data_IF_814034492967
#
_entry.id   IF_814034492967
#
_cell.length_a   1.000
_cell.length_b   1.000
_cell.length_c   1.000
_cell.angle_alpha   90.00
_cell.angle_beta   90.00
_cell.angle_gamma   90.00
#
_symmetry.space_group_name_H-M   'P 1'
#
loop_
_entity.id
_entity.type
_entity.pdbx_description
1 polymer ?
#
# COMPACT_ATOMS: atom_id res chain seq x y z
N UNK A 1 -29.48 17.17 4.11
CA UNK A 1 -30.04 17.10 2.47
C UNK A 1 -29.27 15.47 2.31
N UNK A 2 -29.52 14.99 1.20
CA UNK A 2 -28.75 13.86 0.28
C UNK A 2 -27.27 14.19 -0.20
N UNK A 3 -26.31 13.82 0.59
CA UNK A 3 -25.08 13.73 0.35
C UNK A 3 -24.85 12.84 -0.92
N UNK A 4 -24.35 13.03 -1.44
CA UNK A 4 -23.67 12.40 -2.73
C UNK A 4 -22.45 12.49 -2.21
N UNK A 5 -21.82 11.36 -1.50
CA UNK A 5 -20.60 11.13 -1.82
C UNK A 5 -19.59 11.21 -3.07
N UNK A 6 -18.77 11.69 -3.43
CA UNK A 6 -18.30 12.18 -4.94
C UNK A 6 -16.85 11.65 -4.62
N UNK A 7 -16.38 10.61 -4.45
CA UNK A 7 -14.99 10.06 -4.32
C UNK A 7 -14.28 10.56 -5.26
N UNK A 8 -13.05 10.91 -5.49
CA UNK A 8 -12.09 11.34 -6.80
C UNK A 8 -11.30 10.55 -7.16
N UNK A 9 -11.57 9.54 -7.63
CA UNK A 9 -11.12 8.53 -8.23
C UNK A 9 -10.40 8.96 -9.45
N UNK A 10 -9.28 9.86 -9.28
CA UNK A 10 -8.38 10.50 -10.40
C UNK A 10 -7.88 9.47 -11.61
N UNK A 11 -8.81 8.34 -12.38
CA UNK A 11 -8.27 7.44 -13.20
C UNK A 11 -8.14 8.55 -14.56
N UNK A 12 -6.91 8.32 -15.46
CA UNK A 12 -6.58 8.75 -16.38
C UNK A 12 -7.47 8.98 -17.72
N UNK A 13 -8.57 10.00 -18.17
CA UNK A 13 -9.67 10.03 -18.66
C UNK A 13 -8.75 10.79 -20.43
N UNK A 14 -8.83 9.59 -21.39
CA UNK A 14 -8.41 9.79 -22.49
C UNK A 14 -10.12 10.02 -23.42
N UNK A 15 -10.04 11.05 -23.76
CA UNK A 15 -11.45 11.85 -24.65
C UNK A 15 -11.71 11.17 -26.07
N UNK A 16 -12.63 11.01 -25.75
CA UNK A 16 -13.63 11.00 -27.20
C UNK A 16 -15.02 10.94 -26.64
N UNK A 17 -15.58 12.49 -27.53
CA UNK A 17 -16.85 12.38 -26.93
C UNK A 17 -17.38 12.48 -28.87
N UNK A 18 -19.05 12.08 -28.15
CA UNK A 18 -20.26 11.88 -29.64
C UNK A 18 -21.39 11.82 -28.54
N UNK A 19 -22.00 12.28 -29.46
CA UNK A 19 -23.82 12.96 -28.35
C UNK A 19 -24.64 11.71 -29.35
N UNK A 20 -26.22 11.80 -29.13
CA UNK A 20 -26.85 12.63 -28.53
C UNK A 20 -28.25 11.92 -28.25
N UNK A 21 -29.14 12.21 -26.93
CA UNK A 21 -30.91 12.01 -27.02
C UNK A 21 -31.77 11.13 -26.86
N UNK A 22 -32.44 10.81 -26.27
CA UNK A 22 -33.69 11.71 -26.35
C UNK A 22 -34.64 11.23 -25.17
N UNK A 23 -35.33 12.10 -24.58
CA UNK A 23 -36.85 12.26 -23.85
C UNK A 23 -37.77 11.01 -23.25
N UNK A 24 -37.91 11.40 -22.35
CA UNK A 24 -39.65 10.72 -21.80
C UNK A 24 -40.28 10.97 -20.47
N UNK A 25 -41.45 11.04 -20.66
CA UNK A 25 -42.33 11.30 -19.58
C UNK A 25 -43.92 10.85 -19.85
N UNK A 26 -44.96 10.71 -19.27
CA UNK A 26 -45.90 10.73 -17.65
C UNK A 26 -46.53 10.26 -17.07
N UNK A 27 -47.06 9.80 -16.28
CA UNK A 27 -47.44 10.53 -14.99
C UNK A 27 -47.90 9.98 -13.72
N UNK A 28 -48.74 10.79 -12.77
CA UNK A 28 -49.67 10.15 -11.78
C UNK A 28 -50.23 9.17 -11.39
N UNK A 29 -50.63 8.89 -10.42
CA UNK A 29 -52.10 8.45 -9.41
C UNK A 29 -51.59 9.05 -8.14
N UNK A 30 -52.69 9.17 -6.93
CA UNK A 30 -52.68 9.10 -6.15
C UNK A 30 -53.91 7.55 -5.88
N UNK A 31 -54.95 7.24 -4.88
CA UNK A 31 -55.25 8.17 -3.20
C UNK A 31 -55.81 6.80 -2.63
N UNK A 32 -56.14 6.98 -1.41
CA UNK A 32 -56.71 8.07 0.01
C UNK A 32 -57.06 7.46 1.01
N UNK A 33 -56.86 7.70 2.33
CA UNK A 33 -57.58 7.69 3.33
C UNK A 33 -57.81 6.47 4.02
N UNK A 34 -58.11 5.97 5.51
CA UNK A 34 -57.95 6.27 6.80
C UNK A 34 -58.21 5.33 7.69
N UNK A 35 -58.45 5.56 9.33
CA UNK A 35 -58.73 6.39 9.92
C UNK A 35 -58.03 5.67 11.55
N UNK A 36 -57.72 6.57 12.59
CA UNK A 36 -58.60 7.25 13.29
C UNK A 36 -58.80 6.90 14.73
N UNK A 37 -58.90 7.75 16.07
CA UNK A 37 -59.29 7.75 17.21
C UNK A 37 -58.60 6.86 18.21
N UNK A 38 -58.43 6.86 19.46
CA UNK A 38 -58.57 8.04 20.50
C UNK A 38 -57.82 8.06 21.69
N UNK A 39 -58.08 9.07 22.78
CA UNK A 39 -57.95 8.88 24.32
C UNK A 39 -57.63 7.68 25.16
N UNK A 40 -57.58 8.03 26.61
CA UNK A 40 -57.42 8.73 27.46
C UNK A 40 -56.56 8.47 28.99
N UNK A 41 -56.44 8.96 30.03
CA UNK A 41 -55.90 10.38 30.33
C UNK A 41 -55.58 10.09 32.01
N UNK A 42 -54.80 11.44 32.45
CA UNK A 42 -54.93 11.31 33.88
C UNK A 42 -53.26 11.27 34.96
N UNK A 43 -52.67 12.52 34.39
CA UNK A 43 -52.39 12.97 35.96
C UNK A 43 -51.56 12.50 37.23
N UNK A 44 -50.51 12.79 37.27
CA UNK A 44 -50.01 13.18 39.03
C UNK A 44 -48.88 14.22 39.25
N UNK A 45 -49.41 14.99 39.31
CA UNK A 45 -47.93 15.96 39.90
C UNK A 45 -47.73 16.22 41.74
N UNK A 46 -46.22 16.21 41.88
CA UNK A 46 -45.68 16.29 43.29
C UNK A 46 -44.55 17.65 42.66
N UNK A 47 -44.83 18.59 43.91
CA UNK A 47 -43.73 19.53 43.84
C UNK A 47 -43.10 19.30 45.33
N UNK A 48 -41.71 19.48 45.38
CA UNK A 48 -41.14 19.59 46.70
C UNK A 48 -39.00 20.11 46.04
N UNK A 49 -39.38 21.30 46.64
CA UNK A 49 -38.19 22.19 45.80
C UNK A 49 -36.98 21.83 47.05
N UNK A 50 -35.64 21.36 46.70
CA UNK A 50 -34.47 21.50 47.63
C UNK A 50 -33.59 22.30 46.99
N UNK A 51 -32.51 23.14 47.22
CA UNK A 51 -31.73 23.94 46.53
C UNK A 51 -30.59 23.77 46.88
N UNK A 52 -29.62 23.09 45.78
CA UNK A 52 -28.20 22.69 46.30
C UNK A 52 -27.42 23.37 45.34
N UNK A 53 -26.35 24.22 45.50
CA UNK A 53 -25.14 24.52 44.45
C UNK A 53 -25.01 22.99 43.39
N UNK A 54 -25.14 23.43 42.00
CA UNK A 54 -24.69 23.13 40.98
C UNK A 54 -23.90 24.12 40.04
N UNK A 55 -22.63 24.26 39.59
CA UNK A 55 -22.06 25.05 38.65
C UNK A 55 -22.54 24.46 37.45
N UNK A 56 -23.48 25.00 36.77
CA UNK A 56 -23.65 24.95 35.64
C UNK A 56 -22.57 25.13 34.73
N UNK A 57 -21.63 24.50 34.40
CA UNK A 57 -20.72 24.41 33.19
C UNK A 57 -21.50 24.67 31.89
N UNK A 58 -21.71 26.32 31.64
CA UNK A 58 -22.71 26.26 29.92
C UNK A 58 -22.08 25.53 29.12
N UNK A 59 -23.27 24.71 28.27
CA UNK A 59 -22.50 24.19 26.99
C UNK A 59 -23.24 25.06 26.15
N UNK A 60 -21.89 26.39 26.32
CA UNK A 60 -21.81 27.68 25.42
C UNK A 60 -21.58 26.96 24.32
N UNK A 61 -22.45 26.53 23.01
CA UNK A 61 -22.35 25.86 21.89
C UNK A 61 -22.78 27.15 20.87
N UNK A 62 -21.64 28.37 21.28
CA UNK A 62 -21.29 29.35 19.86
C UNK A 62 -21.40 28.61 19.01
N UNK A 63 -22.40 29.11 17.81
CA UNK A 63 -22.36 28.94 16.53
C UNK A 63 -21.25 29.91 16.22
N UNK A 64 -20.16 29.36 15.14
CA UNK A 64 -18.89 29.81 14.64
C UNK A 64 -19.08 30.83 14.12
N UNK A 65 -17.90 31.98 14.19
CA UNK A 65 -18.35 33.15 13.54
C UNK A 65 -17.80 32.99 12.03
N UNK A 66 -18.28 34.04 11.39
CA UNK A 66 -17.72 34.58 10.19
C UNK A 66 -16.17 34.61 9.91
N UNK A 67 -15.36 35.00 11.23
CA UNK A 67 -14.29 35.42 11.72
C UNK A 67 -13.35 33.70 11.72
N UNK A 68 -14.15 33.08 11.87
CA UNK A 68 -13.48 31.16 12.58
C UNK A 68 -13.68 30.58 11.35
N UNK A 69 -14.91 30.75 10.61
CA UNK A 69 -14.77 29.79 9.40
C UNK A 69 -13.81 29.99 8.81
N UNK A 70 -13.64 31.68 8.43
CA UNK A 70 -12.51 32.12 7.51
C UNK A 70 -11.24 31.76 7.79
N UNK A 71 -10.84 31.38 8.88
CA UNK A 71 -9.53 30.95 9.29
C UNK A 71 -9.33 29.20 8.88
N UNK A 72 -10.66 28.74 9.68
CA UNK A 72 -10.65 27.27 8.89
C UNK A 72 -10.15 27.14 7.60
N UNK A 73 -10.96 27.74 6.42
CA UNK A 73 -11.21 28.10 5.09
C UNK A 73 -9.49 28.55 4.77
N UNK A 74 -8.49 29.60 5.12
CA UNK A 74 -7.41 29.50 5.13
C UNK A 74 -6.10 28.52 5.49
N UNK A 75 -6.73 27.43 6.18
CA UNK A 75 -6.16 26.72 6.54
C UNK A 75 -5.97 25.66 5.82
N UNK A 76 -7.55 25.47 5.49
CA UNK A 76 -7.98 24.27 4.37
C UNK A 76 -7.06 24.70 2.79
N UNK A 77 -7.65 25.84 2.59
CA UNK A 77 -7.18 25.96 1.20
C UNK A 77 -5.52 25.76 0.90
N UNK A 78 -4.89 26.01 2.14
CA UNK A 78 -3.46 25.74 2.56
C UNK A 78 -2.52 24.17 2.16
N UNK A 79 -3.68 23.12 3.05
CA UNK A 79 -3.61 21.41 2.87
C UNK A 79 -3.96 21.03 1.32
N UNK A 80 -5.09 21.67 1.27
CA UNK A 80 -5.52 21.62 -0.48
C UNK A 80 -3.96 21.79 -1.49
N UNK A 81 -3.80 22.92 -1.38
CA UNK A 81 -1.96 23.41 -1.86
C UNK A 81 -0.94 22.43 -1.42
N UNK A 82 -0.31 21.90 -0.65
CA UNK A 82 0.30 20.57 -0.28
C UNK A 82 0.10 19.41 -1.07
N UNK A 83 -1.35 18.91 -0.94
CA UNK A 83 -1.95 17.63 -1.56
C UNK A 83 -1.43 17.57 -3.24
N UNK A 84 -0.71 17.38 -3.08
CA UNK A 84 0.15 17.59 -4.87
C UNK A 84 1.31 15.86 -5.05
N UNK A 85 0.56 15.41 -6.26
CA UNK A 85 1.82 14.04 -6.80
C UNK A 85 2.80 14.54 -7.12
N UNK A 86 3.37 15.93 -7.41
CA UNK A 86 4.16 16.53 -7.77
C UNK A 86 5.31 17.42 -6.77
N UNK A 87 6.52 17.45 -6.91
CA UNK A 87 6.74 18.25 -6.23
C UNK A 87 7.47 19.51 -6.52
N UNK A 88 7.51 20.57 -5.97
CA UNK A 88 8.04 22.09 -6.89
C UNK A 88 8.61 22.74 -5.94
N UNK A 89 9.63 23.97 -6.70
CA UNK A 89 10.00 24.64 -5.52
C UNK A 89 9.65 25.51 -4.13
N UNK A 90 8.46 25.52 -4.12
CA UNK A 90 7.58 25.96 -3.21
C UNK A 90 7.43 25.19 -1.89
N UNK A 91 7.56 23.78 -2.30
CA UNK A 91 6.78 22.87 -1.71
C UNK A 91 7.36 22.53 0.05
N UNK A 92 8.54 22.64 0.29
CA UNK A 92 9.49 22.89 1.92
C UNK A 92 8.47 24.33 2.25
N UNK A 93 8.20 25.37 1.97
CA UNK A 93 7.82 26.75 2.26
C UNK A 93 6.16 26.70 2.75
N UNK A 94 5.70 25.73 1.63
CA UNK A 94 4.15 25.41 1.21
C UNK A 94 3.69 24.25 2.55
N UNK A 95 4.60 23.61 2.78
CA UNK A 95 3.76 22.44 3.74
C UNK A 95 4.63 23.34 5.13
N UNK A 96 5.75 24.00 5.83
CA UNK A 96 5.73 24.71 6.75
C UNK A 96 4.52 25.77 6.62
N UNK A 97 4.13 26.46 5.94
CA UNK A 97 3.06 27.65 6.18
C UNK A 97 1.68 26.96 6.75
N UNK A 98 1.11 25.94 5.44
CA UNK A 98 0.09 24.94 6.16
C UNK A 98 0.22 24.71 7.60
N UNK A 99 0.96 24.12 8.31
CA UNK A 99 1.87 23.87 9.49
C UNK A 99 1.40 25.30 10.79
N UNK A 100 2.10 26.00 10.16
CA UNK A 100 2.54 27.31 10.88
C UNK A 100 0.64 28.29 10.86
N UNK A 101 -0.31 27.31 9.72
CA UNK A 101 -1.88 28.20 9.66
C UNK A 101 -2.48 27.45 10.78
N UNK A 102 -2.12 26.42 11.13
CA UNK A 102 -2.86 25.27 11.81
C UNK A 102 -2.26 25.82 13.22
N UNK A 103 -1.75 25.64 13.39
CA UNK A 103 -1.04 25.47 14.86
C UNK A 103 -1.47 27.05 15.74
N UNK A 104 -2.13 28.03 14.34
CA UNK A 104 -2.67 29.28 15.10
C UNK A 104 -4.16 28.98 15.13
N UNK A 105 -4.81 27.92 14.55
CA UNK A 105 -6.22 27.81 15.22
C UNK A 105 -6.51 27.36 16.41
N UNK A 106 -7.43 27.96 17.14
CA UNK A 106 -8.03 27.00 18.39
C UNK A 106 -8.68 25.77 18.15
N UNK A 107 -8.79 25.22 18.82
CA UNK A 107 -10.00 23.59 18.51
C UNK A 107 -10.88 23.63 17.82
N UNK A 108 -11.62 24.83 18.32
CA UNK A 108 -13.54 24.86 17.96
C UNK A 108 -13.03 25.17 16.85
N UNK A 109 -11.60 25.64 15.78
CA UNK A 109 -11.86 26.06 14.34
C UNK A 109 -10.75 25.15 13.50
N UNK A 110 -10.30 24.08 14.29
CA UNK A 110 -9.75 22.84 13.49
C UNK A 110 -11.13 21.91 13.14
N UNK A 111 -11.70 21.86 14.04
CA UNK A 111 -13.23 20.93 13.77
C UNK A 111 -14.02 21.83 12.48
N UNK A 112 -13.42 23.12 11.99
CA UNK A 112 -14.41 23.90 10.47
C UNK A 112 -13.44 23.87 9.63
N UNK A 113 -12.13 22.97 9.17
CA UNK A 113 -11.28 23.02 8.31
C UNK A 113 -12.00 21.85 7.22
N UNK A 114 -12.22 22.45 6.40
CA UNK A 114 -12.20 21.60 5.50
C UNK A 114 -11.86 22.37 4.00
N UNK A 115 -11.88 21.26 2.95
CA UNK A 115 -11.38 21.33 1.25
C UNK A 115 -11.42 20.76 0.43
N UNK A 116 -10.84 20.59 -0.47
CA UNK A 116 -11.13 19.42 -1.72
C UNK A 116 -10.72 18.19 -0.97
N UNK A 117 -9.26 18.19 -0.32
CA UNK A 117 -8.92 16.94 0.34
C UNK A 117 -8.97 17.22 1.84
N UNK A 118 -8.74 18.74 2.70
CA UNK A 118 -8.50 18.91 3.60
C UNK A 118 -9.53 19.03 4.60
N UNK A 119 -8.90 17.92 5.76
CA UNK A 119 -10.12 17.65 6.96
C UNK A 119 -9.52 18.29 8.09
N UNK A 120 -10.37 18.24 9.39
CA UNK A 120 -9.41 18.42 10.76
C UNK A 120 -8.34 16.95 11.20
N UNK A 121 -8.67 16.21 10.54
CA UNK A 121 -8.13 14.49 10.90
C UNK A 121 -6.39 15.00 10.28
N UNK A 122 -6.82 15.55 9.15
CA UNK A 122 -5.36 15.89 8.18
C UNK A 122 -3.97 16.59 8.96
N UNK A 123 -4.01 17.29 9.79
CA UNK A 123 -3.00 17.45 11.36
C UNK A 123 -3.65 17.15 12.68
N UNK A 124 -4.64 16.79 12.68
CA UNK A 124 -5.52 16.87 13.75
C UNK A 124 -5.30 15.08 14.47
N UNK A 125 -5.13 14.22 13.27
CA UNK A 125 -5.48 12.68 13.91
C UNK A 125 -4.07 12.31 14.78
N UNK A 126 -4.65 11.83 15.68
CA UNK A 126 -3.78 10.62 16.54
C UNK A 126 -2.51 9.77 15.55
N UNK A 127 -1.64 10.18 15.12
CA UNK A 127 -1.32 8.57 14.35
C UNK A 127 0.34 7.57 15.28
N UNK A 128 0.30 8.02 15.97
CA UNK A 128 1.47 7.63 16.68
C UNK A 128 2.63 8.46 16.97
N UNK A 129 3.78 8.10 17.44
CA UNK A 129 5.20 8.44 17.46
C UNK A 129 6.32 8.81 16.34
N UNK A 130 6.17 9.88 15.94
CA UNK A 130 7.07 10.35 14.96
C UNK A 130 8.69 10.24 15.47
N UNK A 131 8.70 10.52 16.61
CA UNK A 131 10.41 10.53 17.63
C UNK A 131 10.86 8.68 17.72
N UNK A 132 10.22 7.98 17.11
CA UNK A 132 10.74 6.59 16.92
C UNK A 132 11.32 6.27 15.22
N UNK A 133 10.55 7.45 14.66
CA UNK A 133 11.20 6.92 13.17
C UNK A 133 12.69 7.43 12.88
N UNK A 134 13.16 6.58 11.65
CA UNK A 134 14.36 7.49 11.25
C UNK A 134 14.34 7.82 9.78
N UNK A 135 14.38 8.81 8.99
CA UNK A 135 14.28 9.06 7.47
C UNK A 135 15.21 8.57 6.64
N UNK A 136 16.52 8.02 7.55
CA UNK A 136 17.30 7.36 6.94
C UNK A 136 18.38 8.55 6.12
N UNK A 137 18.37 9.45 6.37
CA UNK A 137 18.64 10.61 4.87
C UNK A 137 20.63 10.96 5.64
N UNK A 138 21.20 10.48 6.57
CA UNK A 138 22.64 10.79 6.06
C UNK A 138 23.02 10.70 4.92
N UNK A 139 24.64 11.36 5.00
CA UNK A 139 25.19 11.36 4.01
C UNK A 139 27.04 10.77 4.54
N UNK A 140 27.82 10.74 3.56
CA UNK A 140 28.88 10.00 3.60
C UNK A 140 28.94 8.69 3.82
N UNK A 141 27.94 7.89 3.28
CA UNK A 141 27.19 6.48 3.39
C UNK A 141 28.36 5.60 2.50
N UNK A 142 29.48 5.66 2.16
CA UNK A 142 30.23 4.59 1.10
C UNK A 142 30.04 4.87 -0.03
N UNK A 143 30.12 3.91 -0.83
CA UNK A 143 30.27 3.24 -2.35
C UNK A 143 28.84 2.35 -2.18
N UNK A 144 28.21 1.74 -1.40
CA UNK A 144 27.23 0.42 -1.57
C UNK A 144 26.09 1.40 -0.67
N UNK A 145 24.33 1.51 -1.30
CA UNK A 145 23.28 1.87 -1.13
C UNK A 145 22.60 0.57 -1.61
N UNK A 146 21.74 0.44 -0.43
CA UNK A 146 20.44 -0.10 -0.56
C UNK A 146 19.29 0.46 0.08
N UNK A 147 18.50 0.82 -0.85
CA UNK A 147 17.45 2.18 -0.98
C UNK A 147 15.96 1.35 -0.94
N UNK A 148 15.74 1.67 0.25
CA UNK A 148 14.02 0.86 0.78
C UNK A 148 13.38 1.67 -0.03
N UNK A 149 12.01 1.40 -1.02
CA UNK A 149 11.75 2.49 -1.58
C UNK A 149 9.85 1.86 -1.16
N UNK A 150 9.26 2.75 -0.69
CA UNK A 150 7.94 2.67 -0.25
C UNK A 150 6.83 3.14 -0.60
N UNK A 151 5.61 3.02 -0.79
CA UNK A 151 4.64 4.21 -0.88
C UNK A 151 4.85 5.04 -0.12
N UNK A 152 5.14 4.51 1.35
CA UNK A 152 4.61 5.37 2.57
C UNK A 152 3.62 5.50 3.37
N UNK A 153 4.02 6.36 4.79
CA UNK A 153 2.30 6.07 5.15
C UNK A 153 2.77 7.66 6.25
N UNK A 154 1.55 7.87 6.07
CA UNK A 154 1.41 8.96 7.37
C UNK A 154 1.24 8.76 8.76
N UNK A 155 0.89 7.44 8.89
CA UNK A 155 1.22 7.08 10.49
C UNK A 155 2.33 6.23 10.74
N UNK A 156 2.28 7.32 12.05
CA UNK A 156 3.97 7.64 12.31
C UNK A 156 4.69 5.98 13.11
N UNK A 157 3.35 5.52 13.85
CA UNK A 157 3.29 3.76 14.51
C UNK A 157 3.60 2.85 13.42
N UNK A 158 2.63 3.18 12.59
CA UNK A 158 2.87 2.47 11.39
C UNK A 158 4.22 2.64 10.22
N UNK A 159 4.97 3.54 10.05
CA UNK A 159 6.20 4.15 9.68
C UNK A 159 7.10 3.46 10.68
N UNK A 160 7.33 3.65 11.87
CA UNK A 160 8.38 3.11 12.72
C UNK A 160 7.93 1.21 13.12
N UNK A 161 6.87 1.47 12.65
CA UNK A 161 7.31 -0.82 13.41
C UNK A 161 6.56 -1.51 11.54
N UNK A 162 6.30 -0.61 10.83
CA UNK A 162 6.13 -1.74 9.75
C UNK A 162 7.64 -1.55 8.56
N UNK A 163 7.30 0.06 8.19
CA UNK A 163 8.55 0.30 6.97
C UNK A 163 9.95 0.31 7.79
N UNK A 164 9.98 1.08 8.74
CA UNK A 164 11.39 0.55 9.29
C UNK A 164 11.82 -0.16 9.94
N UNK A 165 10.59 -1.38 10.57
CA UNK A 165 10.77 -2.84 10.74
C UNK A 165 11.79 -3.33 9.41
N UNK A 166 11.17 -3.32 8.42
CA UNK A 166 11.74 -3.79 6.70
C UNK A 166 13.92 -3.38 7.01
N UNK A 167 13.29 -2.07 7.40
CA UNK A 167 14.42 -1.32 7.28
C UNK A 167 15.20 -1.37 7.85
N UNK A 168 15.58 -1.82 9.36
CA UNK A 168 16.29 -2.32 10.67
C UNK A 168 17.00 -3.83 10.25
N UNK A 169 15.78 -4.62 9.60
CA UNK A 169 15.88 -6.06 9.74
C UNK A 169 17.21 -6.04 8.37
N UNK A 170 16.88 -5.27 7.11
CA UNK A 170 17.67 -5.39 5.61
C UNK A 170 19.48 -4.66 6.60
N UNK A 171 19.16 -3.86 7.35
CA UNK A 171 20.58 -2.88 7.93
C UNK A 171 21.08 -4.18 9.08
N UNK A 172 20.58 -5.13 9.89
CA UNK A 172 21.38 -6.24 9.96
C UNK A 172 21.58 -7.26 9.28
N UNK A 173 21.16 -7.68 8.76
CA UNK A 173 21.28 -8.50 7.24
C UNK A 173 22.68 -7.85 6.30
N UNK A 174 23.05 -6.83 6.20
CA UNK A 174 23.63 -6.07 5.24
C UNK A 174 24.40 -4.89 5.52
N UNK A 175 25.44 -5.26 6.80
CA UNK A 175 25.83 -4.25 7.32
C UNK A 175 27.42 -3.44 6.42
N UNK A 176 27.38 -4.49 5.33
CA UNK A 176 28.29 -3.24 4.54
C UNK A 176 27.89 -2.42 3.15
N UNK A 177 26.70 -2.24 3.31
CA UNK A 177 25.45 -1.95 2.51
C UNK A 177 24.61 -0.19 3.40
N UNK A 178 24.74 0.21 2.98
CA UNK A 178 24.18 1.82 3.62
C UNK A 178 22.39 1.96 2.97
N UNK A 179 21.86 1.18 4.30
CA UNK A 179 20.01 1.19 4.25
C UNK A 179 19.85 2.86 4.07
N UNK A 180 19.33 3.09 2.89
CA UNK A 180 18.22 4.28 2.83
C UNK A 180 16.96 4.49 2.41
N UNK A 181 16.08 5.53 2.55
CA UNK A 181 14.52 5.58 2.52
C UNK A 181 14.61 6.30 1.35
N UNK A 182 13.27 6.26 0.43
CA UNK A 182 12.41 6.88 -0.74
C UNK A 182 11.02 6.53 -0.01
N UNK A 183 10.51 7.64 -0.60
CA UNK A 183 8.93 7.58 -0.79
C UNK A 183 8.48 7.58 -2.19
N UNK A 184 7.53 6.79 -2.61
CA UNK A 184 7.22 7.30 -4.33
C UNK A 184 5.63 8.13 -3.69
N UNK A 185 4.79 8.17 -3.13
CA UNK A 185 3.43 8.97 -2.68
C UNK A 185 3.66 10.78 -2.43
N UNK A 186 3.80 11.37 -2.87
CA UNK A 186 4.37 12.60 -2.81
C UNK A 186 3.32 13.51 -1.68
N UNK A 187 2.36 13.24 -2.20
CA UNK A 187 1.47 13.78 -1.02
C UNK A 187 1.47 13.11 0.34
N UNK A 188 2.02 12.20 0.68
CA UNK A 188 2.10 11.55 1.78
C UNK A 188 3.73 12.15 2.51
N UNK A 189 4.95 12.53 2.00
CA UNK A 189 5.87 12.81 2.01
C UNK A 189 5.78 14.47 2.72
N UNK A 190 4.96 15.40 1.96
CA UNK A 190 4.17 16.63 2.26
C UNK A 190 3.54 16.59 3.18
N UNK A 191 2.80 15.56 3.63
CA UNK A 191 2.21 15.44 5.03
C UNK A 191 2.65 15.52 6.18
N UNK A 192 4.11 14.47 5.68
CA UNK A 192 5.06 14.09 6.99
C UNK A 192 5.66 15.30 6.79
N UNK A 193 6.26 15.84 6.36
CA UNK A 193 6.96 17.18 6.36
C UNK A 193 5.74 18.06 7.21
N UNK A 194 5.25 18.49 6.58
CA UNK A 194 4.08 19.76 7.14
C UNK A 194 3.86 19.48 8.52
N UNK A 195 3.24 18.28 8.75
CA UNK A 195 3.00 17.63 10.34
C UNK A 195 4.05 17.27 11.36
N UNK A 196 5.01 16.61 10.94
CA UNK A 196 6.22 16.25 11.95
C UNK A 196 7.65 16.83 12.18
N UNK A 197 7.66 17.70 10.84
CA UNK A 197 8.86 18.24 10.43
C UNK A 197 10.07 17.44 10.27
N UNK A 198 9.68 15.90 9.75
CA UNK A 198 10.05 15.08 9.13
C UNK A 198 10.33 15.02 7.56
N UNK A 199 11.71 15.03 7.32
CA UNK A 199 12.18 15.18 5.74
C UNK A 199 12.64 13.96 5.18
N UNK A 200 11.51 13.51 4.48
CA UNK A 200 12.01 11.84 3.57
C UNK A 200 11.91 12.67 2.50
N UNK A 201 13.20 11.44 1.63
CA UNK A 201 12.97 12.05 0.31
C UNK A 201 12.32 11.52 -0.59
N UNK A 202 12.31 11.98 -1.95
CA UNK A 202 11.67 11.47 -3.12
C UNK A 202 12.21 10.34 -3.89
N UNK A 203 12.21 9.75 -4.73
CA UNK A 203 12.57 8.97 -5.87
C UNK A 203 13.59 10.04 -6.19
N UNK A 204 13.37 10.92 -6.75
CA UNK A 204 14.15 11.74 -7.26
C UNK A 204 15.42 12.70 -6.50
N UNK A 205 14.78 12.92 -5.02
CA UNK A 205 15.86 13.12 -4.06
C UNK A 205 16.93 12.18 -4.20
N UNK A 206 16.02 11.38 -3.57
CA UNK A 206 16.86 10.30 -3.05
C UNK A 206 18.06 9.60 -4.40
N UNK A 207 17.79 9.69 -5.47
CA UNK A 207 18.36 9.04 -6.61
C UNK A 207 19.46 10.17 -7.12
N UNK A 208 19.33 11.42 -6.81
CA UNK A 208 20.11 12.43 -7.09
C UNK A 208 21.41 12.51 -5.62
N UNK A 209 20.71 12.43 -4.39
CA UNK A 209 21.48 12.25 -3.41
C UNK A 209 22.65 10.95 -2.85
N UNK A 210 22.60 9.71 -3.82
CA UNK A 210 22.88 8.56 -3.84
C UNK A 210 24.26 9.10 -4.87
N UNK A 211 24.24 9.58 -5.82
CA UNK A 211 24.76 10.09 -6.70
C UNK A 211 25.66 11.18 -6.03
N UNK A 212 25.03 11.68 -5.63
CA UNK A 212 26.11 13.20 -4.67
C UNK A 212 26.87 12.73 -3.46
N UNK A 213 26.37 11.51 -2.57
CA UNK A 213 27.23 10.75 -2.12
C UNK A 213 28.71 10.01 -2.21
N UNK A 214 28.30 10.02 -4.12
CA UNK A 214 29.44 9.06 -4.97
C UNK A 214 29.15 7.18 -4.55
N UNK A 215 27.89 6.95 -4.41
CA UNK A 215 27.46 5.72 -4.37
C UNK A 215 27.87 5.14 -5.92
N UNK A 216 28.54 3.94 -5.95
CA UNK A 216 29.04 3.15 -7.01
C UNK A 216 27.45 1.71 -7.15
N UNK A 217 27.51 1.17 -5.91
CA UNK A 217 26.60 -0.28 -6.32
C UNK A 217 25.15 0.43 -5.66
N UNK A 218 23.88 0.09 -6.36
CA UNK A 218 22.98 0.31 -5.78
C UNK A 218 21.92 -0.98 -6.22
N UNK A 219 21.71 -1.21 -5.16
CA UNK A 219 20.41 -1.71 -5.15
C UNK A 219 18.76 -1.49 -4.81
N UNK A 220 18.29 -1.25 -4.82
CA UNK A 220 16.75 -1.04 -4.44
C UNK A 220 15.88 -2.06 -4.36
N UNK A 221 15.27 -1.85 -3.27
CA UNK A 221 14.39 -3.20 -2.59
C UNK A 221 12.71 -2.05 -2.09
N UNK A 222 12.03 -2.60 -3.36
CA UNK A 222 11.27 -2.16 -3.24
C UNK A 222 10.24 -2.77 -2.63
N UNK A 223 9.10 -2.05 -1.21
CA UNK A 223 8.17 -2.40 -0.29
C UNK A 223 6.89 -2.93 -0.91
N UNK A 224 7.14 -2.41 -2.40
CA UNK A 224 5.80 -2.95 -3.01
C UNK A 224 5.18 -4.08 -2.47
N UNK A 225 4.03 -3.89 -2.78
CA UNK A 225 3.08 -5.53 -2.70
C UNK A 225 3.59 -6.41 -4.16
N UNK A 226 3.53 -5.83 -5.13
CA UNK A 226 3.69 -6.84 -6.38
C UNK A 226 3.74 -6.16 -7.70
N UNK A 227 4.69 -6.67 -8.84
CA UNK A 227 5.07 -6.06 -10.07
C UNK A 227 3.67 -5.11 -10.25
N UNK A 228 3.12 -3.95 -9.79
CA UNK A 228 2.32 -3.23 -10.51
C UNK A 228 2.80 -1.92 -10.80
N UNK A 229 1.82 -0.49 -11.14
CA UNK A 229 1.99 0.88 -11.69
C UNK A 229 3.21 1.39 -10.70
N UNK A 230 3.69 1.64 -9.62
CA UNK A 230 4.23 1.81 -8.30
C UNK A 230 5.27 1.18 -8.45
N UNK A 231 5.95 0.06 -8.81
CA UNK A 231 6.90 -0.71 -9.52
C UNK A 231 7.48 -0.28 -10.67
N UNK A 232 6.50 -0.32 -11.40
CA UNK A 232 6.77 0.05 -13.03
C UNK A 232 7.47 1.59 -12.91
N UNK A 233 6.79 2.80 -12.31
CA UNK A 233 7.33 3.85 -12.11
C UNK A 233 8.86 4.02 -11.63
N UNK A 234 8.98 3.24 -10.46
CA UNK A 234 9.92 3.24 -9.95
C UNK A 234 11.09 3.06 -10.93
N UNK A 235 10.93 1.69 -11.48
CA UNK A 235 11.69 1.17 -12.52
C UNK A 235 12.10 2.24 -13.52
N UNK A 236 11.28 2.80 -13.98
CA UNK A 236 11.58 4.15 -14.93
C UNK A 236 12.46 4.79 -14.42
N UNK A 237 12.31 5.65 -13.31
CA UNK A 237 12.69 6.32 -12.49
C UNK A 237 14.17 6.07 -12.41
N UNK A 238 14.72 4.73 -11.64
CA UNK A 238 16.02 4.29 -11.83
C UNK A 238 16.47 3.84 -13.38
N UNK A 239 16.00 3.36 -13.95
CA UNK A 239 16.68 3.33 -15.84
C UNK A 239 16.75 4.74 -16.09
N UNK A 240 16.20 5.80 -15.59
CA UNK A 240 16.93 7.32 -15.92
C UNK A 240 18.57 7.44 -15.00
N UNK A 241 18.87 6.87 -14.26
CA UNK A 241 19.90 6.92 -13.48
C UNK A 241 21.41 5.43 -13.39
N UNK A 242 20.70 4.80 -14.36
CA UNK A 242 21.81 3.83 -14.46
C UNK A 242 22.99 4.22 -15.20
N UNK A 243 22.91 4.97 -15.56
CA UNK A 243 24.68 5.62 -16.56
C UNK A 243 25.54 6.17 -15.37
N UNK A 244 24.82 6.75 -14.06
CA UNK A 244 25.32 7.36 -12.99
C UNK A 244 26.50 6.58 -12.27
N UNK A 245 25.99 5.07 -12.04
CA UNK A 245 25.96 3.96 -11.16
C UNK A 245 27.09 3.15 -11.42
N UNK A 246 28.22 2.38 -11.23
CA UNK A 246 28.83 1.29 -11.80
C UNK A 246 28.04 0.23 -11.77
N UNK A 247 27.04 -0.39 -11.16
CA UNK A 247 26.03 -1.22 -11.08
C UNK A 247 24.80 -1.13 -10.18
N UNK A 248 23.75 -1.08 -10.60
CA UNK A 248 22.48 -1.17 -10.67
C UNK A 248 21.36 -2.73 -10.31
N UNK A 249 21.36 -2.91 -9.37
CA UNK A 249 20.32 -3.87 -9.16
C UNK A 249 18.63 -3.64 -8.49
N UNK A 250 17.59 -4.48 -9.11
CA UNK A 250 16.41 -4.46 -7.68
C UNK A 250 15.95 -5.21 -7.74
N UNK A 251 15.18 -5.53 -6.68
CA UNK A 251 14.98 -6.70 -6.08
C UNK A 251 13.29 -6.78 -5.77
N UNK A 252 12.52 -8.48 -6.08
CA UNK A 252 11.96 -8.50 -6.30
C UNK A 252 10.68 -7.68 -4.98
N UNK A 253 9.60 -7.50 -5.36
CA UNK A 253 8.57 -7.04 -4.38
C UNK A 253 7.87 -8.18 -4.09
N UNK A 254 6.92 -7.65 -2.38
CA UNK A 254 6.76 -8.59 -1.80
C UNK A 254 6.01 -10.50 -1.97
N UNK A 255 5.27 -10.09 -2.93
CA UNK A 255 4.24 -11.25 -3.82
C UNK A 255 5.04 -11.62 -5.18
N UNK A 256 6.38 -11.24 -5.30
CA UNK A 256 7.48 -11.44 -6.63
C UNK A 256 6.35 -10.96 -7.99
N UNK A 257 6.83 -11.44 -9.22
CA UNK A 257 6.38 -11.54 -10.47
C UNK A 257 4.58 -11.73 -10.39
N UNK A 258 3.82 -11.41 -10.69
CA UNK A 258 2.38 -11.38 -11.09
C UNK A 258 2.18 -12.29 -11.95
N UNK A 259 0.99 -13.44 -12.09
CA UNK A 259 1.04 -14.21 -13.58
C UNK A 259 -0.18 -14.12 -14.41
N UNK A 260 -0.05 -14.30 -15.30
CA UNK A 260 -1.40 -14.14 -16.67
C UNK A 260 -2.49 -14.64 -15.77
N UNK A 261 -3.24 -15.71 -14.86
CA UNK A 261 -4.53 -15.53 -13.97
C UNK A 261 -4.20 -16.44 -12.72
N UNK A 262 -5.03 -16.23 -12.42
CA UNK A 262 -5.90 -16.79 -10.76
C UNK A 262 -4.33 -18.11 -10.11
N UNK A 263 -4.37 -18.71 -11.46
CA UNK A 263 -3.68 -20.35 -11.04
C UNK A 263 -1.80 -19.91 -10.90
N UNK A 264 -1.61 -18.99 -11.95
CA UNK A 264 -0.08 -18.34 -11.68
C UNK A 264 0.07 -18.39 -10.48
N UNK A 265 0.94 -19.19 -9.48
CA UNK A 265 1.60 -18.53 -8.22
C UNK A 265 2.99 -19.19 -8.15
N UNK A 266 3.14 -18.49 -6.71
CA UNK A 266 4.87 -18.54 -6.73
C UNK A 266 5.04 -18.85 -5.26
N UNK A 267 6.47 -19.26 -5.22
CA UNK A 267 6.67 -19.30 -3.46
C UNK A 267 6.57 -18.19 -2.40
N UNK A 268 6.97 -17.36 -2.87
CA UNK A 268 6.73 -15.23 -2.46
C UNK A 268 5.15 -15.60 -2.10
N UNK A 269 3.93 -15.32 -2.85
CA UNK A 269 2.96 -15.43 -2.33
C UNK A 269 2.23 -17.00 -1.25
N UNK A 270 2.86 -17.55 -1.68
CA UNK A 270 2.86 -18.78 -0.35
C UNK A 270 3.29 -18.30 0.98
N UNK A 271 4.67 -18.06 0.78
CA UNK A 271 5.34 -17.27 2.62
C UNK A 271 4.58 -16.17 2.76
N UNK A 272 3.75 -15.48 2.20
CA UNK A 272 3.44 -14.40 2.51
C UNK A 272 2.12 -14.97 2.75
N UNK A 273 1.40 -15.50 2.35
CA UNK A 273 -0.42 -16.01 3.11
C UNK A 273 0.01 -17.34 3.97
N UNK A 274 1.06 -17.84 4.06
CA UNK A 274 1.31 -18.78 5.19
C UNK A 274 1.78 -17.46 6.57
N UNK A 275 2.56 -16.42 6.22
CA UNK A 275 2.98 -15.50 7.54
C UNK A 275 2.01 -14.72 7.65
N UNK A 276 0.89 -14.11 7.14
CA UNK A 276 0.22 -13.13 7.65
C UNK A 276 -1.39 -14.17 8.11
N UNK A 277 -1.16 -15.60 7.54
CA UNK A 277 -2.75 -16.69 8.54
C UNK A 277 -2.02 -16.78 10.03
N UNK A 278 -0.59 -17.23 9.98
CA UNK A 278 -0.03 -18.02 11.03
C UNK A 278 0.20 -16.92 12.54
N UNK A 279 0.45 -15.41 11.86
CA UNK A 279 0.48 -14.01 12.65
C UNK A 279 -0.94 -13.54 12.78
N UNK A 280 -2.10 -13.88 12.40
CA UNK A 280 -3.75 -13.25 12.54
C UNK A 280 -4.08 -14.58 14.01
N UNK A 281 -3.75 -15.76 13.35
CA UNK A 281 -4.36 -16.64 14.64
C UNK A 281 -3.34 -16.72 15.67
N UNK A 282 -2.49 -16.40 15.53
CA UNK A 282 -1.69 -16.24 16.67
C UNK A 282 -1.97 -14.71 17.79
N UNK A 283 -2.43 -13.86 17.11
CA UNK A 283 -2.99 -12.37 17.21
C UNK A 283 -4.71 -12.87 17.72
N UNK A 284 -5.14 -13.80 17.01
CA UNK A 284 -6.61 -13.92 17.71
C UNK A 284 -6.65 -15.28 18.47
N UNK A 285 -5.29 -15.72 19.19
CA UNK A 285 -5.52 -16.57 19.93
C UNK A 285 -5.47 -18.00 19.68
N UNK A 286 -5.68 -18.54 18.17
CA UNK A 286 -5.81 -20.08 17.71
C UNK A 286 -4.66 -20.24 17.68
N UNK A 287 -4.45 -21.54 17.70
CA UNK A 287 -3.09 -22.59 17.34
C UNK A 287 -2.63 -22.55 15.85
N UNK A 288 -3.97 -22.75 14.75
CA UNK A 288 -3.65 -22.50 13.93
C UNK A 288 -4.62 -22.40 12.85
N UNK A 289 -4.99 -21.92 11.61
CA UNK A 289 -6.23 -21.42 11.04
C UNK A 289 -7.25 -22.65 10.63
N UNK A 290 -7.28 -23.53 10.87
CA UNK A 290 -7.78 -25.13 11.61
C UNK A 290 -8.94 -24.76 12.72
N UNK A 291 -7.88 -24.54 13.79
CA UNK A 291 -8.27 -24.02 14.89
C UNK A 291 -9.60 -23.09 15.02
N UNK A 292 -9.63 -22.17 14.12
CA UNK A 292 -10.29 -20.86 13.95
C UNK A 292 -11.52 -20.97 13.00
N UNK A 293 -11.26 -22.17 12.14
CA UNK A 293 -12.52 -22.64 11.56
C UNK A 293 -13.36 -23.84 12.54
N UNK A 294 -12.65 -24.47 12.91
CA UNK A 294 -13.13 -25.70 13.91
C UNK A 294 -14.20 -24.49 14.78
N UNK A 295 -13.81 -23.29 15.40
CA UNK A 295 -14.47 -22.29 16.37
C UNK A 295 -15.54 -21.66 15.56
N UNK A 296 -15.53 -21.63 13.76
CA UNK A 296 -16.22 -20.48 13.30
C UNK A 296 -15.90 -19.37 12.70
N UNK A 297 -14.56 -19.39 12.65
CA UNK A 297 -13.60 -18.11 12.84
C UNK A 297 -13.25 -17.85 10.95
N UNK A 298 -13.68 -16.64 10.30
CA UNK A 298 -12.94 -16.51 9.39
C UNK A 298 -12.48 -15.51 9.38
N UNK A 299 -11.18 -15.29 8.72
CA UNK A 299 -9.98 -14.16 8.35
C UNK A 299 -10.38 -13.62 6.94
N UNK A 300 -10.33 -12.33 7.21
CA UNK A 300 -10.82 -11.22 5.73
C UNK A 300 -9.43 -10.59 5.76
N UNK A 301 -8.65 -10.79 4.43
CA UNK A 301 -7.31 -10.16 4.29
C UNK A 301 -7.84 -9.21 2.92
N UNK A 302 -7.91 -7.84 3.77
CA UNK A 302 -8.06 -6.57 2.56
C UNK A 302 -6.63 -5.57 2.21
N UNK A 303 -6.56 -6.00 1.05
CA UNK A 303 -5.75 -5.06 -0.11
C UNK A 303 -6.17 -4.30 -0.52
N UNK A 304 -5.50 -3.18 -1.35
CA UNK A 304 -6.07 -1.63 -1.84
C UNK A 304 -6.96 -2.24 -3.12
N UNK A 305 -6.23 -3.21 -3.92
CA UNK A 305 -6.91 -3.49 -4.93
C UNK A 305 -5.89 -2.83 -5.93
N UNK A 306 -6.48 -2.42 -7.51
CA UNK A 306 -5.59 -1.95 -8.59
C UNK A 306 -6.41 -2.12 -9.59
N UNK A 307 -6.58 -0.90 -10.81
CA UNK A 307 -6.79 -0.89 -11.76
C UNK A 307 -5.87 -1.87 -12.84
N UNK A 308 -4.83 -1.72 -12.42
CA UNK A 308 -3.25 -2.22 -13.05
C UNK A 308 -4.20 -3.80 -13.32
N UNK A 309 -3.20 -4.42 -14.28
CA UNK A 309 -3.04 -5.82 -14.51
C UNK A 309 -2.72 -6.38 -13.84
N UNK A 310 -1.98 -5.92 -12.38
CA UNK A 310 -1.36 -6.78 -11.74
C UNK A 310 -2.27 -7.07 -10.79
N UNK A 311 -3.67 -6.76 -10.70
CA UNK A 311 -4.96 -7.14 -9.73
C UNK A 311 -5.26 -8.00 -9.67
N UNK A 312 -5.31 -9.36 -10.75
CA UNK A 312 -5.05 -10.78 -10.40
C UNK A 312 -4.03 -11.30 -9.64
N UNK A 313 -3.29 -10.51 -8.66
CA UNK A 313 -2.24 -11.33 -7.72
C UNK A 313 -3.34 -11.10 -6.25
N UNK A 314 -4.65 -10.84 -6.17
CA UNK A 314 -5.37 -10.56 -5.04
C UNK A 314 -6.30 -12.27 -5.47
N UNK A 315 -6.71 -12.76 -6.45
CA UNK A 315 -6.89 -13.63 -7.36
C UNK A 315 -5.80 -15.01 -6.78
N UNK A 316 -4.84 -14.59 -6.94
CA UNK A 316 -3.74 -15.75 -7.16
C UNK A 316 -3.37 -16.01 -5.32
N UNK A 317 -3.64 -14.84 -4.36
CA UNK A 317 -3.57 -15.12 -3.26
C UNK A 317 -4.74 -15.55 -2.58
N UNK A 318 -5.62 -15.67 -2.92
CA UNK A 318 -7.13 -16.34 -2.50
C UNK A 318 -6.86 -18.31 -3.36
N UNK A 319 -6.38 -17.99 -4.24
CA UNK A 319 -6.03 -19.42 -4.53
C UNK A 319 -4.40 -20.25 -3.87
N UNK A 320 -3.96 -19.16 -3.48
CA UNK A 320 -3.01 -19.29 -2.34
C UNK A 320 -3.31 -20.18 -1.39
N UNK A 321 -4.57 -19.40 -0.69
CA UNK A 321 -4.73 -19.76 0.39
C UNK A 321 -5.48 -21.00 0.25
N UNK A 322 -6.39 -21.61 -1.07
CA UNK A 322 -7.52 -22.87 -0.91
C UNK A 322 -6.29 -23.56 -1.14
N UNK A 323 -4.65 -23.32 -1.98
CA UNK A 323 -3.87 -24.85 -1.63
C UNK A 323 -3.16 -24.42 -0.70
N UNK A 324 -3.17 -24.23 0.34
CA UNK A 324 -2.73 -24.14 2.21
C UNK A 324 -3.93 -25.15 2.35
N UNK A 325 -5.23 -25.03 2.10
CA UNK A 325 -6.38 -25.57 2.92
C UNK A 325 -6.96 -25.11 3.39
N UNK A 326 -7.04 -23.73 3.63
CA UNK A 326 -7.73 -22.47 4.29
C UNK A 326 -8.79 -22.39 3.88
N UNK A 327 -9.79 -23.32 4.14
CA UNK A 327 -10.96 -22.68 3.53
C UNK A 327 -12.33 -21.83 4.53
N UNK A 328 -11.33 -21.30 5.90
CA UNK A 328 -11.45 -19.76 5.99
C UNK A 328 -11.18 -18.84 6.10
N UNK A 329 -10.33 -18.47 4.93
CA UNK A 329 -9.42 -17.40 4.79
C UNK A 329 -9.95 -16.99 3.25
N UNK A 330 -9.75 -15.39 3.40
CA UNK A 330 -11.51 -14.87 2.15
C UNK A 330 -10.14 -13.44 2.08
N UNK A 331 -9.68 -12.70 0.51
CA UNK A 331 -9.35 -12.07 0.01
C UNK A 331 -10.20 -10.69 -0.60
N UNK A 332 -9.70 -9.74 -0.13
CA UNK A 332 -10.67 -8.11 -0.42
C UNK A 332 -10.03 -7.31 -0.58
N UNK A 333 -10.40 -6.60 -1.22
CA UNK A 333 -9.90 -4.81 -1.57
C UNK A 333 -10.91 -3.90 -1.76
N UNK A 334 -10.20 -2.75 -1.11
CA UNK A 334 -11.04 -1.50 -1.09
C UNK A 334 -11.46 -0.77 -2.27
N UNK A 335 -10.85 -0.85 -3.68
CA UNK A 335 -11.23 -0.95 -5.00
C UNK A 335 -12.30 -1.18 -5.23
N UNK A 336 -12.68 -2.95 -5.04
CA UNK A 336 -13.29 -3.74 -5.55
C UNK A 336 -12.86 -4.37 -6.77
N UNK A 337 -11.96 -4.15 -7.00
CA UNK A 337 -11.12 -4.66 -8.11
C UNK A 337 -9.62 -5.81 -8.34
N UNK A 338 -10.37 -7.07 -8.21
CA UNK A 338 -10.91 -8.03 -9.04
C UNK A 338 -12.47 -7.47 -8.39
N UNK A 339 -13.77 -7.67 -8.78
CA UNK A 339 -14.86 -7.48 -9.54
C UNK A 339 -15.45 -8.47 -8.07
N UNK A 340 -15.17 -9.21 -7.94
CA UNK A 340 -15.77 -10.19 -6.35
C UNK A 340 -14.70 -10.47 -5.29
N UNK A 341 -13.43 -8.73 -5.85
CA UNK A 341 -12.80 -9.15 -3.90
C UNK A 341 -13.64 -8.18 -3.22
N UNK A 342 -14.77 -7.35 -3.59
CA UNK A 342 -15.51 -5.85 -3.17
C UNK A 342 -16.28 -6.60 -1.45
N UNK A 343 -16.43 -5.33 -1.10
CA UNK A 343 -16.54 -6.09 -0.01
C UNK A 343 -18.26 -7.02 0.28
N UNK A 344 -19.15 -6.68 -0.32
CA UNK A 344 -20.45 -7.28 -0.31
C UNK A 344 -19.95 -8.56 -1.19
N UNK A 345 -19.52 -8.76 -1.73
CA UNK A 345 -19.10 -9.96 -2.43
C UNK A 345 -18.34 -11.15 -1.39
N UNK A 346 -17.46 -10.09 -0.39
CA UNK A 346 -16.79 -11.31 0.13
C UNK A 346 -17.35 -11.54 1.87
N UNK A 347 -18.69 -10.40 1.89
CA UNK A 347 -19.62 -10.89 2.80
C UNK A 347 -20.38 -11.80 2.68
N UNK A 348 -20.96 -12.13 1.33
CA UNK A 348 -21.43 -13.25 1.11
C UNK A 348 -20.23 -14.53 0.35
N UNK A 349 -19.30 -14.46 0.21
CA UNK A 349 -18.31 -15.64 0.23
C UNK A 349 -18.24 -16.00 1.85
N UNK A 350 -18.18 -15.60 2.38
CA UNK A 350 -17.85 -15.77 4.21
C UNK A 350 -18.98 -16.51 4.65
N UNK A 351 -20.12 -15.37 4.82
CA UNK A 351 -21.25 -16.08 4.56
C UNK A 351 -22.15 -17.96 3.94
N UNK A 352 -21.83 -18.19 2.81
CA UNK A 352 -22.19 -19.05 2.39
C UNK A 352 -21.15 -19.96 2.81
N UNK A 353 -20.10 -19.98 2.95
CA UNK A 353 -18.83 -21.28 3.68
C UNK A 353 -19.23 -21.09 5.35
N UNK A 354 -20.21 -20.32 5.82
CA UNK A 354 -20.93 -20.59 6.96
C UNK A 354 -20.20 -20.49 8.30
N UNK A 355 -19.65 -19.32 8.14
CA UNK A 355 -19.00 -18.69 9.79
C UNK A 355 -19.93 -17.89 9.70
N UNK A 356 -18.97 -17.26 11.27
CA UNK A 356 -20.11 -16.77 11.88
C UNK A 356 -19.34 -15.87 12.75
N UNK A 357 -17.96 -15.68 13.53
CA UNK A 357 -17.13 -14.64 13.93
C UNK A 357 -16.35 -14.27 12.62
N UNK A 358 -16.18 -12.56 12.57
CA UNK A 358 -15.08 -12.27 11.15
C UNK A 358 -13.89 -11.66 11.76
N UNK A 359 -12.77 -11.58 11.49
CA UNK A 359 -11.55 -11.29 11.62
C UNK A 359 -10.98 -10.34 10.48
N UNK A 360 -10.98 -9.42 10.44
CA UNK A 360 -10.39 -8.22 9.09
C UNK A 360 -8.81 -7.71 9.74
N UNK A 361 -7.94 -8.19 8.73
CA UNK A 361 -6.70 -7.66 8.49
C UNK A 361 -6.24 -7.18 7.34
N UNK A 362 -5.28 -6.45 7.95
CA UNK A 362 -4.66 -5.53 5.70
C UNK A 362 -3.96 -6.78 5.60
N UNK A 363 -4.21 -7.10 4.28
CA UNK A 363 -3.13 -7.30 3.20
C UNK A 363 -2.25 -6.79 2.42
N UNK A 364 -1.75 -5.62 3.02
CA UNK A 364 -0.86 -4.36 2.97
C UNK A 364 0.02 -4.12 3.81
N UNK A 365 1.37 -3.67 3.52
CA UNK A 365 2.77 -3.58 4.09
C UNK A 365 2.57 -2.62 5.22
N UNK A 366 1.74 -1.61 5.34
CA UNK A 366 1.56 -0.81 6.56
C UNK A 366 0.14 -0.94 6.74
N UNK A 367 -0.60 -0.25 7.58
CA UNK A 367 -1.48 -0.47 8.68
C UNK A 367 -2.02 1.25 8.19
N UNK A 368 -2.01 1.54 6.71
CA UNK A 368 -1.72 3.05 7.03
C UNK A 368 -3.81 3.51 6.65
N UNK A 369 -3.63 4.66 6.18
CA UNK A 369 -5.56 5.19 6.31
C UNK A 369 -6.16 4.31 6.07
N UNK A 370 -6.00 3.39 4.84
CA UNK A 370 -7.02 2.29 4.46
C UNK A 370 -7.46 1.37 5.34
N UNK A 371 -6.42 0.77 6.45
CA UNK A 371 -6.68 0.16 7.61
C UNK A 371 -7.27 0.73 8.72
N UNK A 372 -7.50 1.90 8.80
CA UNK A 372 -7.81 2.82 9.94
C UNK A 372 -9.08 2.82 9.39
N UNK A 373 -9.65 3.50 8.32
CA UNK A 373 -10.87 3.80 8.01
C UNK A 373 -11.56 3.00 7.35
N UNK A 374 -11.02 2.38 5.57
CA UNK A 374 -12.44 2.00 4.82
C UNK A 374 -11.98 0.25 5.66
N UNK A 375 -11.09 0.36 6.32
CA UNK A 375 -11.21 -1.34 6.95
C UNK A 375 -11.94 -1.31 8.25
N UNK A 376 -11.49 -0.65 9.31
CA UNK A 376 -11.93 -0.49 10.81
C UNK A 376 -12.91 0.85 11.20
N UNK A 377 -13.15 2.01 10.52
CA UNK A 377 -13.41 3.05 10.66
C UNK A 377 -15.23 2.75 11.32
N UNK A 378 -15.54 3.86 12.31
CA UNK A 378 -17.07 3.81 12.72
C UNK A 378 -18.24 4.55 11.28
N UNK A 379 -17.65 5.05 9.92
CA UNK A 379 -18.03 5.25 9.22
C UNK A 379 -18.82 3.87 8.56
N UNK A 380 -20.11 4.79 8.13
CA UNK A 380 -21.24 3.53 7.34
C UNK A 380 -20.52 2.57 6.11
N UNK A 381 -19.65 3.21 5.05
CA UNK A 381 -19.26 2.55 3.78
C UNK A 381 -17.99 1.25 4.63
N UNK A 382 -17.44 1.55 5.89
CA UNK A 382 -16.31 0.70 6.06
C UNK A 382 -16.77 -0.63 6.15
N UNK A 383 -15.74 -1.29 6.06
CA UNK A 383 -15.59 -2.96 6.28
C UNK A 383 -16.47 -3.43 7.21
N UNK A 384 -16.00 -2.86 8.40
CA UNK A 384 -16.61 -3.89 9.97
C UNK A 384 -17.93 -3.24 9.87
N UNK A 385 -18.18 -2.07 9.57
CA UNK A 385 -19.75 -1.07 9.59
C UNK A 385 -20.50 -2.13 7.91
N UNK A 386 -19.94 -2.46 7.49
CA UNK A 386 -20.68 -3.13 6.22
C UNK A 386 -21.35 -4.58 7.18
N UNK A 387 -20.18 -5.45 7.24
CA UNK A 387 -20.31 -6.59 8.09
C UNK A 387 -21.03 -6.66 9.21
N UNK A 388 -21.22 -5.63 10.24
CA UNK A 388 -22.08 -5.82 11.37
C UNK A 388 -23.29 -5.54 10.76
N UNK A 389 -23.23 -4.36 9.75
CA UNK A 389 -25.01 -4.27 9.16
C UNK A 389 -25.53 -4.93 8.11
N UNK A 390 -24.73 -6.10 8.21
CA UNK A 390 -25.28 -7.60 7.13
C UNK A 390 -26.18 -8.11 8.35
N UNK A 391 -26.08 -8.44 9.55
CA UNK A 391 -26.89 -9.27 10.33
C UNK A 391 -26.21 -10.59 10.34
N UNK A 392 -25.36 -10.92 9.79
CA UNK A 392 -24.98 -12.44 9.34
C UNK A 392 -23.81 -13.01 10.13
N UNK A 393 -23.31 -12.24 10.97
CA UNK A 393 -22.41 -12.29 11.86
C UNK A 393 -22.58 -12.38 13.51
N UNK A 394 -21.89 -12.88 14.39
CA UNK A 394 -22.06 -13.28 15.89
C UNK A 394 -20.89 -11.81 16.14
N UNK A 395 -19.68 -11.70 15.51
CA UNK A 395 -18.79 -11.10 15.95
C UNK A 395 -17.87 -10.67 14.62
N UNK A 396 -17.48 -9.56 14.50
CA UNK A 396 -16.48 -8.44 13.35
C UNK A 396 -15.40 -7.94 14.53
N UNK A 397 -14.36 -8.00 14.49
CA UNK A 397 -13.27 -8.01 14.91
C UNK A 397 -12.09 -7.39 13.88
N UNK A 398 -11.20 -6.51 14.37
CA UNK A 398 -10.14 -5.74 13.28
C UNK A 398 -8.88 -5.65 14.08
N UNK A 399 -7.60 -6.50 13.37
CA UNK A 399 -6.67 -6.33 13.26
C UNK A 399 -5.83 -5.73 12.87
N UNK A 400 -5.25 -4.68 13.62
CA UNK A 400 -4.62 -3.11 12.71
C UNK A 400 -3.19 -3.64 13.00
N UNK A 401 -2.64 -4.25 11.80
CA UNK A 401 -1.28 -4.54 11.39
C UNK A 401 -0.80 -4.65 10.30
N UNK A 402 0.48 -4.01 9.90
CA UNK A 402 1.09 -4.53 8.29
C UNK A 402 1.69 -5.47 8.28
N UNK A 403 1.84 -6.11 7.20
CA UNK A 403 2.79 -6.96 6.86
C UNK A 403 3.82 -6.44 7.05
N UNK A 404 4.47 -5.64 7.08
CA UNK A 404 6.01 -4.99 7.31
C UNK A 404 6.32 -5.57 8.71
N UNK A 405 5.91 -5.49 9.83
CA UNK A 405 5.98 -5.69 10.82
C UNK A 405 6.23 -7.54 11.37
N UNK A 406 5.81 -7.98 10.05
CA UNK A 406 5.72 -9.81 10.46
C UNK A 406 7.34 -10.13 9.94
N UNK A 407 7.85 -10.66 10.99
CA UNK A 407 9.59 -11.03 10.59
C UNK A 407 9.49 -11.95 9.68
N UNK A 408 8.57 -13.21 9.42
CA UNK A 408 8.68 -14.02 7.99
C UNK A 408 8.22 -12.99 6.62
N UNK A 409 8.04 -12.10 6.66
CA UNK A 409 7.93 -10.97 5.78
C UNK A 409 9.17 -10.26 5.66
N UNK A 410 9.76 -9.52 7.04
CA UNK A 410 11.01 -8.68 6.56
C UNK A 410 12.05 -10.25 5.90
N UNK A 411 11.81 -11.46 6.79
CA UNK A 411 12.91 -12.35 6.15
C UNK A 411 13.16 -12.38 4.54
N UNK A 412 11.77 -12.16 4.08
CA UNK A 412 10.94 -12.66 2.49
C UNK A 412 12.00 -11.34 2.10
N UNK A 413 11.70 -10.01 2.87
CA UNK A 413 12.49 -8.76 1.49
C UNK A 413 14.07 -9.01 1.97
N UNK A 414 14.94 -9.51 3.06
CA UNK A 414 15.61 -9.59 2.83
C UNK A 414 16.76 -10.58 2.23
N UNK A 415 15.62 -12.12 1.85
CA UNK A 415 16.27 -12.80 0.73
C UNK A 415 15.77 -12.19 -0.99
N UNK A 416 15.13 -11.16 -0.74
CA UNK A 416 14.73 -10.90 -2.42
C UNK A 416 15.98 -9.88 -2.43
N UNK A 417 16.05 -8.83 -1.36
CA UNK A 417 17.77 -8.01 -1.60
C UNK A 417 18.46 -8.79 -1.56
N UNK A 418 19.11 -10.07 -1.11
CA UNK A 418 20.15 -10.98 -1.10
C UNK A 418 20.33 -11.52 -2.62
N UNK A 419 19.54 -11.72 -3.38
CA UNK A 419 19.02 -11.67 -4.74
C UNK A 419 19.77 -10.98 -5.54
N UNK A 420 19.02 -9.65 -5.07
CA UNK A 420 19.69 -8.25 -6.19
C UNK A 420 20.84 -8.29 -5.85
N UNK A 421 22.17 -7.96 -4.84
CA UNK A 421 22.92 -8.05 -4.41
C UNK A 421 23.44 -9.21 -4.88
N UNK A 422 23.48 -10.25 -4.85
CA UNK A 422 24.41 -11.31 -5.53
C UNK A 422 24.41 -11.58 -7.04
N UNK A 423 22.96 -10.56 -7.65
CA UNK A 423 23.39 -10.31 -9.05
C UNK A 423 24.27 -9.30 -9.56
N UNK A 424 24.46 -8.31 -9.36
CA UNK A 424 25.46 -7.63 -9.39
C UNK A 424 27.05 -8.28 -9.07
N UNK A 425 27.40 -9.08 -8.40
CA UNK A 425 28.48 -9.82 -8.62
C UNK A 425 28.90 -10.92 -9.97
N UNK A 426 27.82 -11.63 -9.93
CA UNK A 426 27.58 -12.15 -11.51
C UNK A 426 28.41 -11.49 -12.70
N UNK A 427 27.92 -10.34 -12.87
CA UNK A 427 28.12 -9.72 -14.14
C UNK A 427 29.81 -9.24 -14.28
N UNK A 428 30.45 -9.25 -13.16
CA UNK A 428 31.65 -9.65 -12.91
C UNK A 428 32.74 -10.58 -13.76
N UNK A 429 32.46 -11.79 -12.72
CA UNK A 429 32.64 -13.29 -13.38
C UNK A 429 32.28 -13.15 -14.50
N UNK A 430 31.61 -13.08 -15.41
CA UNK A 430 31.05 -13.39 -16.19
C UNK A 430 32.01 -12.33 -17.60
N UNK A 431 32.20 -11.23 -16.81
CA UNK A 431 33.07 -10.01 -17.92
C UNK A 431 34.85 -10.76 -17.74
N UNK A 432 35.17 -11.70 -16.76
CA UNK A 432 36.61 -12.08 -16.58
C UNK A 432 36.78 -13.22 -17.06
N UNK A 433 35.83 -14.26 -17.57
CA UNK A 433 36.16 -15.22 -18.74
C UNK A 433 36.40 -14.96 -20.12
N UNK A 434 35.88 -14.26 -20.53
CA UNK A 434 35.56 -14.08 -22.20
C UNK A 434 37.76 -12.99 -22.22
N UNK A 435 38.26 -12.74 -21.07
CA UNK A 435 39.22 -11.95 -21.50
C UNK A 435 40.59 -13.09 -21.56
N UNK A 436 40.87 -14.51 -20.86
CA UNK A 436 41.52 -15.49 -20.88
C UNK A 436 41.97 -16.09 -21.97
N UNK A 437 41.11 -16.34 -23.00
CA UNK A 437 40.47 -16.57 -24.12
C UNK A 437 41.87 -16.29 -25.72
N UNK A 438 42.18 -15.45 -25.41
CA UNK A 438 43.04 -14.46 -26.69
C UNK A 438 44.58 -14.15 -26.07
N UNK A 439 45.40 -15.37 -25.66
CA UNK A 439 46.54 -15.07 -25.72
C UNK A 439 47.58 -16.05 -25.74
N UNK A 440 47.42 -16.94 -26.91
CA UNK A 440 47.99 -18.37 -27.24
C UNK A 440 47.92 -18.64 -29.06
N UNK A 441 48.55 -17.98 -29.43
CA UNK A 441 49.74 -18.22 -30.74
C UNK A 441 50.45 -17.23 -32.08
N UNK A 442 51.12 -17.06 -32.05
CA UNK A 442 52.06 -16.31 -32.87
C UNK A 442 53.72 -16.76 -32.61
N UNK A 443 53.62 -17.88 -34.13
CA UNK A 443 54.95 -18.21 -34.66
C UNK A 443 55.32 -18.52 -35.86
N UNK A 444 55.95 -18.19 -36.89
CA UNK A 444 56.78 -18.50 -38.24
C UNK A 444 56.05 -19.59 -39.33
N UNK A 445 56.39 -18.84 -40.53
CA UNK A 445 56.76 -19.05 -41.76
C UNK A 445 56.35 -20.66 -42.57
N UNK A 446 55.77 -20.55 -43.30
CA UNK A 446 55.97 -20.41 -44.95
C UNK A 446 57.07 -21.41 -45.26
N UNK A 447 56.78 -23.33 -45.72
CA UNK A 447 57.38 -22.99 -47.02
C UNK A 447 56.13 -24.69 -47.77
N UNK A 448 56.12 -23.77 -49.02
CA UNK A 448 55.98 -24.44 -50.53
C UNK A 448 55.72 -25.80 -50.41
N UNK A 449 54.57 -26.35 -51.69
CA UNK A 449 54.86 -27.07 -53.05
C UNK A 449 53.62 -28.01 -52.96
N UNK A 450 52.52 -28.83 -53.29
CA UNK A 450 52.30 -29.32 -54.89
C UNK A 450 52.51 -30.64 -54.90
N UNK A 451 51.67 -31.82 -55.11
CA UNK A 451 51.28 -32.29 -55.64
C UNK A 451 50.76 -33.27 -56.13
N UNK A 452 50.03 -33.90 -56.68
CA UNK A 452 48.33 -34.72 -57.19
C UNK A 452 48.91 -36.19 -57.76
N UNK A 453 47.88 -36.74 -57.29
CA UNK A 453 47.28 -38.15 -57.73
C UNK A 453 45.67 -38.48 -56.97
N UNK A 454 44.92 -38.78 -57.64
CA UNK A 454 44.22 -40.23 -57.91
C UNK A 454 45.09 -41.44 -57.38
N UNK A 455 43.81 -42.62 -57.07
CA UNK A 455 43.00 -42.73 -57.28
C UNK A 455 41.95 -44.06 -56.94
N UNK A 456 41.21 -44.61 -56.94
CA UNK A 456 39.74 -45.35 -57.39
C UNK A 456 39.26 -46.12 -56.22
N UNK A 457 38.33 -46.90 -56.16
CA UNK A 457 37.53 -47.50 -55.74
C UNK A 457 37.41 -48.00 -54.20
N UNK A 458 36.23 -48.65 -54.29
CA UNK A 458 34.71 -49.14 -54.81
C UNK A 458 34.11 -49.58 -53.70
N UNK A 459 32.74 -49.51 -53.98
CA UNK A 459 31.26 -50.44 -53.08
C UNK A 459 31.12 -50.42 -52.07
N UNK A 460 29.81 -50.75 -51.65
CA UNK A 460 28.44 -50.52 -51.91
C UNK A 460 27.45 -50.85 -50.62
N UNK A 461 26.00 -50.30 -51.40
CA UNK A 461 25.07 -50.77 -50.59
C UNK A 461 24.75 -51.13 -48.92
N UNK A 462 23.83 -50.47 -48.21
CA UNK A 462 22.34 -50.93 -48.56
C UNK A 462 21.39 -49.91 -47.76
N UNK A 463 20.50 -50.09 -48.31
CA UNK A 463 19.06 -49.33 -47.67
C UNK A 463 18.98 -50.23 -46.59
N UNK A 464 17.99 -49.52 -45.51
CA UNK A 464 16.73 -49.72 -45.35
C UNK A 464 16.16 -49.59 -43.84
N UNK A 465 15.24 -48.80 -43.67
CA UNK A 465 14.34 -48.11 -42.45
C UNK A 465 14.55 -47.46 -41.60
#
# INVERSE_FOLDING_TARGET
MKRKSMLALLLAVSMTCSMTAATGTVAFASDDAATEEAADDTEAAADDADAADTEEASDDTTEASDDDQKAADEVGALIDKIYVQERTDTTDEDCKAAKEAWDKLTDAQKELVTGEEASPEYFGRDTGDASKDDPRNQDEIGENELLVVSFGTSFNDSRAEDIKGIEDALAEAYPDWSVRRAFTAQIIINHVQARDDEVIDNMQQALDRAVANGVKNLVVQPTHLMHGAEYDEMTEAIDGYKDKFESVAIAEPMLGEVGDDATVINDDKKAVAQAITDEACKEAGFDDMKAAADAGTAFVFMGHGTSHTANVTYDQMQTQMDNLGFTNAFIGTVEGEPEDTACDKVIEKVKEAGFKNVILRPLMVVAGDHANNDMAGDDADSWKSQFEASGDFDSVDCQIAGLGRIAAVEDLYVAHTKAAIDSLGASDDAAAEDTDAEAADDSADDVQADDAAETTADTAEADAE
#
